data_IF_652567231294
#
_entry.id   IF_652567231294
#
_cell.length_a   1.000
_cell.length_b   1.000
_cell.length_c   1.000
_cell.angle_alpha   90.00
_cell.angle_beta   90.00
_cell.angle_gamma   90.00
#
_symmetry.space_group_name_H-M   'P 1'
#
loop_
_entity.id
_entity.type
_entity.pdbx_description
1 polymer ?
#
# COMPACT_ATOMS: atom_id res chain seq x y z
N UNK A 1 -15.63 48.36 -0.48
CA UNK A 1 -15.37 47.17 -0.93
C UNK A 1 -13.98 46.49 -0.91
N UNK A 2 -13.71 45.80 -0.03
CA UNK A 2 -12.71 44.64 -0.30
C UNK A 2 -12.26 43.95 0.77
N UNK A 3 -13.14 44.02 2.08
CA UNK A 3 -12.82 43.12 3.34
C UNK A 3 -13.77 41.68 3.29
N UNK A 4 -15.06 41.64 2.52
CA UNK A 4 -15.50 40.38 2.31
C UNK A 4 -15.53 39.49 1.17
N UNK A 5 -14.55 39.75 0.34
CA UNK A 5 -13.95 39.05 -1.16
C UNK A 5 -12.61 38.52 -0.13
N UNK A 6 -11.86 39.09 0.47
CA UNK A 6 -11.30 38.07 0.91
C UNK A 6 -10.94 36.91 2.07
N UNK A 7 -11.80 36.78 2.74
CA UNK A 7 -12.83 36.45 4.43
C UNK A 7 -12.94 34.73 3.52
N UNK A 8 -14.11 35.28 2.15
CA UNK A 8 -14.42 34.20 1.14
C UNK A 8 -13.21 33.10 0.08
N UNK A 9 -12.33 34.08 -0.25
CA UNK A 9 -11.28 33.55 -0.74
C UNK A 9 -10.26 32.19 0.13
N UNK A 10 -10.13 33.06 1.33
CA UNK A 10 -9.44 32.08 2.08
C UNK A 10 -10.28 31.30 2.50
N UNK A 11 -11.14 31.13 3.06
CA UNK A 11 -12.54 30.22 3.61
C UNK A 11 -12.70 28.98 2.30
N UNK A 12 -12.97 29.29 1.17
CA UNK A 12 -12.62 28.70 0.07
C UNK A 12 -11.76 27.75 -0.25
N UNK A 13 -10.46 28.71 0.14
CA UNK A 13 -8.95 27.97 0.07
C UNK A 13 -8.85 26.57 0.84
N UNK A 14 -9.17 26.72 2.32
CA UNK A 14 -8.82 26.47 3.48
C UNK A 14 -10.26 24.84 2.90
N UNK A 15 -10.85 25.08 2.80
CA UNK A 15 -12.05 24.05 2.13
C UNK A 15 -11.44 23.29 1.64
N UNK A 16 -10.88 23.53 0.03
CA UNK A 16 -10.60 22.71 -0.81
C UNK A 16 -9.11 22.18 -0.42
N UNK A 17 -8.35 22.90 0.31
CA UNK A 17 -7.21 22.14 1.07
C UNK A 17 -7.45 21.12 1.30
N UNK A 18 -8.57 21.35 2.98
CA UNK A 18 -8.97 20.25 3.35
C UNK A 18 -9.63 18.87 2.96
N UNK A 19 -10.41 19.15 1.78
CA UNK A 19 -10.62 18.18 1.12
C UNK A 19 -10.07 17.34 0.11
N UNK A 20 -9.01 18.33 -0.05
CA UNK A 20 -7.95 17.29 -0.88
C UNK A 20 -7.04 16.49 0.39
N UNK A 21 -6.63 17.15 1.55
CA UNK A 21 -5.87 16.42 2.45
C UNK A 21 -7.14 14.93 3.23
N UNK A 22 -8.24 14.96 2.63
CA UNK A 22 -8.89 13.93 3.34
C UNK A 22 -9.68 12.94 2.20
N UNK A 23 -8.98 13.18 0.79
CA UNK A 23 -9.20 12.04 -0.29
C UNK A 23 -7.65 11.81 -0.51
N UNK A 24 -6.48 12.42 -0.12
CA UNK A 24 -5.50 11.99 0.06
C UNK A 24 -5.15 10.42 1.20
N UNK A 25 -5.82 10.91 2.88
CA UNK A 25 -6.56 9.87 3.74
C UNK A 25 -6.50 8.60 3.20
N UNK A 26 -8.22 8.71 2.62
CA UNK A 26 -9.01 7.77 1.77
C UNK A 26 -8.01 7.12 1.12
N UNK A 27 -7.21 7.98 -0.34
CA UNK A 27 -6.24 6.48 -0.97
C UNK A 27 -5.51 6.22 -0.76
N UNK A 28 -4.51 6.87 0.83
CA UNK A 28 -3.32 6.06 1.39
C UNK A 28 -4.13 5.01 2.40
N UNK A 29 -5.34 5.31 2.82
CA UNK A 29 -5.97 4.34 4.39
C UNK A 29 -6.02 2.68 3.42
N UNK A 30 -7.10 3.21 1.70
CA UNK A 30 -7.24 2.05 0.60
C UNK A 30 -5.69 1.35 -0.06
N UNK A 31 -4.69 2.01 0.25
CA UNK A 31 -3.83 1.24 -0.45
C UNK A 31 -2.78 0.44 0.80
N UNK A 32 -3.27 0.70 1.92
CA UNK A 32 -2.83 0.10 3.28
C UNK A 32 -3.77 -1.03 3.57
N UNK A 33 -5.02 -0.94 3.07
CA UNK A 33 -6.00 -2.38 2.53
C UNK A 33 -5.48 -3.46 2.19
N UNK A 34 -4.82 -2.89 1.24
CA UNK A 34 -4.15 -4.23 0.27
C UNK A 34 -3.10 -5.11 1.04
N UNK A 35 -2.32 -4.22 1.70
CA UNK A 35 -1.17 -5.31 2.56
C UNK A 35 -1.90 -6.16 3.61
N UNK A 36 -3.14 -5.07 4.39
CA UNK A 36 -3.80 -6.55 5.15
C UNK A 36 -4.33 -7.70 4.50
N UNK A 37 -5.16 -7.14 3.07
CA UNK A 37 -5.77 -7.99 2.02
C UNK A 37 -4.57 -8.88 2.22
N UNK A 38 -3.30 -8.82 1.68
CA UNK A 38 -2.73 -9.83 0.64
C UNK A 38 -2.41 -11.30 2.48
N UNK A 39 -2.37 -10.52 3.11
CA UNK A 39 -1.42 -11.39 3.85
C UNK A 39 -2.60 -12.80 4.84
N UNK A 40 -3.87 -11.83 4.44
CA UNK A 40 -5.02 -12.63 5.20
C UNK A 40 -5.78 -13.81 4.24
N UNK A 41 -5.84 -13.07 2.94
CA UNK A 41 -6.57 -13.78 1.70
C UNK A 41 -5.50 -14.96 1.46
N UNK A 42 -4.08 -15.26 1.28
CA UNK A 42 -3.25 -16.17 1.36
C UNK A 42 -3.48 -17.27 2.82
N UNK A 43 -3.77 -16.36 3.59
CA UNK A 43 -4.24 -17.90 5.17
C UNK A 43 -5.25 -18.30 4.75
N UNK A 44 -6.30 -18.00 3.71
CA UNK A 44 -7.51 -18.73 3.81
C UNK A 44 -7.20 -19.71 2.11
N UNK A 45 -6.09 -19.27 1.39
CA UNK A 45 -5.71 -20.05 0.29
C UNK A 45 -4.87 -21.36 0.12
N UNK A 46 -4.23 -21.23 1.60
CA UNK A 46 -3.20 -22.66 2.45
C UNK A 46 -3.61 -23.62 1.41
N UNK A 47 -4.76 -24.62 2.03
CA UNK A 47 -5.36 -25.77 1.31
C UNK A 47 -5.51 -25.67 -0.05
N UNK A 48 -6.00 -24.92 -0.68
CA UNK A 48 -6.52 -24.72 -2.21
C UNK A 48 -4.52 -24.67 -2.75
N UNK A 49 -4.11 -23.85 -2.30
CA UNK A 49 -1.87 -23.65 -2.32
C UNK A 49 -1.16 -25.17 -2.69
N UNK A 50 -1.64 -25.90 -1.31
CA UNK A 50 -1.15 -27.11 -1.07
C UNK A 50 -1.56 -27.96 -2.15
N UNK A 51 -2.97 -28.41 -2.85
CA UNK A 51 -3.46 -29.20 -3.85
C UNK A 51 -2.92 -28.62 -4.79
N UNK A 52 -2.96 -27.57 -5.30
CA UNK A 52 -3.39 -26.71 -6.86
C UNK A 52 -1.48 -26.80 -7.26
N UNK A 53 -0.34 -26.77 -5.97
CA UNK A 53 1.07 -26.21 -6.49
C UNK A 53 2.13 -27.78 -5.55
N UNK A 54 0.95 -29.17 -5.40
CA UNK A 54 1.76 -29.96 -4.51
C UNK A 54 2.45 -29.53 -3.48
N UNK A 55 2.51 -28.31 -2.99
CA UNK A 55 2.90 -27.70 -1.92
C UNK A 55 3.47 -28.36 -0.77
N UNK A 56 4.82 -28.61 -0.39
CA UNK A 56 5.21 -29.15 1.01
C UNK A 56 4.48 -28.28 2.29
N UNK A 57 4.41 -28.48 3.23
CA UNK A 57 4.47 -27.43 4.47
C UNK A 57 5.18 -26.60 4.54
N UNK A 58 6.56 -26.70 4.31
CA UNK A 58 8.03 -26.27 4.32
C UNK A 58 7.54 -25.09 3.19
N UNK A 59 7.19 -25.22 1.92
CA UNK A 59 7.03 -24.49 1.10
C UNK A 59 5.77 -23.69 1.29
N UNK A 60 4.77 -23.78 2.02
CA UNK A 60 3.69 -23.13 2.13
C UNK A 60 3.92 -22.48 3.36
N UNK A 61 5.21 -22.69 4.05
CA UNK A 61 5.47 -21.94 5.24
C UNK A 61 6.49 -20.44 4.56
N UNK A 62 7.36 -20.90 3.33
CA UNK A 62 8.11 -20.09 2.58
C UNK A 62 7.51 -19.01 1.65
N UNK A 63 6.23 -19.73 1.58
CA UNK A 63 4.96 -18.60 0.73
C UNK A 63 5.03 -17.91 1.82
N UNK A 64 4.38 -17.91 2.95
CA UNK A 64 3.94 -16.76 3.75
C UNK A 64 5.16 -15.93 4.32
N UNK A 65 6.08 -16.68 4.51
CA UNK A 65 7.47 -16.04 5.15
C UNK A 65 8.05 -15.07 4.58
N UNK A 66 8.53 -15.61 2.82
CA UNK A 66 9.03 -14.89 1.89
C UNK A 66 8.98 -13.42 2.03
N UNK A 67 7.22 -13.10 2.14
CA UNK A 67 7.04 -11.59 2.07
C UNK A 67 7.44 -11.01 3.42
N UNK A 68 7.44 -11.55 4.61
CA UNK A 68 7.51 -11.20 5.79
C UNK A 68 9.34 -10.59 6.12
N UNK A 69 9.94 -11.91 5.38
CA UNK A 69 11.29 -11.47 5.94
C UNK A 69 11.86 -10.31 4.70
N UNK A 70 11.54 -10.59 3.52
CA UNK A 70 11.68 -9.36 2.53
C UNK A 70 11.43 -8.50 2.93
N UNK A 71 10.41 -7.84 3.11
CA UNK A 71 9.73 -6.50 3.87
C UNK A 71 10.73 -6.32 4.93
N UNK A 72 10.63 -7.03 6.40
CA UNK A 72 12.00 -6.63 6.99
C UNK A 72 12.68 -6.26 6.66
N UNK A 73 13.53 -6.84 6.24
CA UNK A 73 15.37 -7.26 5.68
C UNK A 73 15.18 -5.79 4.72
N UNK A 74 14.40 -5.06 3.92
CA UNK A 74 14.27 -3.98 3.32
C UNK A 74 14.11 -3.20 3.34
N UNK A 75 13.19 -2.84 4.74
CA UNK A 75 11.96 -1.74 5.09
C UNK A 75 12.75 -0.75 5.05
N UNK A 76 13.70 -0.72 5.72
CA UNK A 76 15.01 0.74 6.55
C UNK A 76 15.59 0.97 5.14
N UNK A 77 16.21 0.23 4.63
CA UNK A 77 16.38 1.05 2.93
C UNK A 77 16.06 1.45 2.08
N UNK A 78 15.09 0.57 2.19
CA UNK A 78 13.43 1.21 1.11
C UNK A 78 12.56 2.75 1.82
N UNK A 79 12.84 2.66 3.11
CA UNK A 79 12.22 3.75 3.87
C UNK A 79 13.49 5.23 3.51
N UNK A 80 15.09 5.06 3.74
CA UNK A 80 15.39 5.68 4.07
C UNK A 80 15.51 6.27 2.06
N UNK A 81 15.57 5.38 1.15
CA UNK A 81 15.75 5.82 -0.11
C UNK A 81 13.95 6.48 -0.60
N UNK A 82 13.04 6.11 0.09
CA UNK A 82 11.96 7.14 -0.59
C UNK A 82 11.93 8.38 0.35
N UNK A 83 12.10 8.61 1.65
CA UNK A 83 12.56 9.80 2.06
C UNK A 83 13.74 10.77 1.34
N UNK A 84 14.92 9.97 0.71
CA UNK A 84 15.80 10.78 -0.33
C UNK A 84 15.13 10.99 -2.07
N UNK A 85 14.48 9.88 -2.49
CA UNK A 85 13.86 10.00 -3.78
C UNK A 85 12.52 10.77 -4.11
N UNK A 86 12.18 10.74 -3.33
CA UNK A 86 11.03 11.47 -3.14
C UNK A 86 9.64 10.41 -2.87
N UNK A 87 8.92 11.10 -1.51
CA UNK A 87 7.92 10.29 -0.91
C UNK A 87 6.59 9.79 -1.80
N UNK A 88 6.51 10.48 -2.90
CA UNK A 88 5.23 9.78 -3.90
C UNK A 88 5.87 8.97 -4.53
N UNK A 89 7.30 9.36 -5.34
CA UNK A 89 7.50 8.56 -6.11
C UNK A 89 7.72 6.79 -5.46
N UNK A 90 7.91 7.05 -3.72
CA UNK A 90 8.32 5.96 -3.51
C UNK A 90 7.21 5.13 -3.24
N UNK A 91 5.75 5.83 -2.53
CA UNK A 91 4.62 5.23 -2.73
C UNK A 91 4.35 4.35 -4.03
N UNK A 92 4.43 5.49 -5.06
CA UNK A 92 4.03 5.07 -6.67
C UNK A 92 5.24 3.37 -6.93
N UNK A 93 6.01 4.00 -7.08
CA UNK A 93 6.84 2.68 -7.27
C UNK A 93 6.60 1.31 -6.33
N UNK A 94 6.17 1.61 -5.32
CA UNK A 94 5.69 0.33 -4.40
C UNK A 94 4.89 -0.17 -4.51
N UNK A 95 3.60 0.01 -5.30
CA UNK A 95 2.31 0.28 -5.42
C UNK A 95 2.84 -0.43 -7.04
N UNK A 96 3.27 0.02 -8.48
CA UNK A 96 3.83 -0.90 -8.89
C UNK A 96 4.92 -1.98 -8.79
N UNK A 97 5.77 -2.24 -8.33
CA UNK A 97 6.26 -3.49 -7.81
C UNK A 97 5.46 -4.49 -7.39
N UNK A 98 4.07 -4.16 -6.21
CA UNK A 98 3.59 -4.49 -5.59
C UNK A 98 2.38 -5.23 -5.95
N UNK A 99 1.96 -4.13 -7.21
CA UNK A 99 1.10 -4.86 -8.28
C UNK A 99 1.42 -6.01 -9.16
N UNK A 100 2.89 -5.82 -10.01
CA UNK A 100 3.42 -6.87 -10.76
C UNK A 100 3.71 -8.00 -10.06
N UNK A 101 4.12 -8.24 -8.64
CA UNK A 101 4.63 -9.47 -8.18
C UNK A 101 3.03 -10.11 -7.85
N UNK A 102 2.50 -9.46 -7.73
CA UNK A 102 1.09 -9.91 -7.15
C UNK A 102 0.21 -10.15 -8.86
N UNK A 103 0.04 -9.72 -9.76
CA UNK A 103 0.31 -10.41 -11.35
C UNK A 103 0.98 -11.37 -10.96
N UNK A 104 2.10 -11.81 -10.88
CA UNK A 104 3.10 -12.79 -10.83
C UNK A 104 2.95 -13.88 -9.95
N UNK A 105 2.54 -13.60 -8.93
CA UNK A 105 1.54 -14.47 -7.64
C UNK A 105 0.68 -15.57 -8.29
N UNK A 106 -0.58 -14.46 -9.02
CA UNK A 106 -1.80 -15.00 -9.57
C UNK A 106 -1.24 -15.71 -10.81
N UNK A 107 -0.18 -16.12 -11.32
CA UNK A 107 0.16 -16.59 -12.39
C UNK A 107 1.13 -17.76 -12.03
N UNK A 108 1.75 -17.95 -10.39
CA UNK A 108 2.75 -19.19 -10.28
C UNK A 108 2.07 -20.46 -11.02
N UNK A 109 3.16 -21.26 -11.26
CA UNK A 109 3.09 -22.65 -11.68
C UNK A 109 3.85 -23.28 -10.73
N UNK A 110 4.29 -22.66 -9.80
CA UNK A 110 5.55 -23.61 -9.05
C UNK A 110 5.30 -22.77 -7.48
N UNK A 111 5.63 -23.34 -6.61
CA UNK A 111 5.74 -23.27 -4.98
C UNK A 111 6.95 -22.42 -5.09
N UNK A 112 8.14 -22.65 -6.35
CA UNK A 112 9.73 -21.43 -5.85
C UNK A 112 9.39 -20.20 -6.86
N UNK A 113 8.15 -20.14 -7.73
CA UNK A 113 7.50 -18.77 -8.25
C UNK A 113 7.09 -18.22 -7.48
N UNK A 114 6.07 -18.53 -6.59
CA UNK A 114 5.22 -18.25 -5.38
C UNK A 114 5.96 -17.48 -4.61
N UNK A 115 7.01 -17.86 -3.87
CA UNK A 115 7.91 -17.66 -2.83
C UNK A 115 8.46 -16.61 -3.67
N UNK A 116 9.28 -16.42 -5.06
CA UNK A 116 9.90 -15.55 -5.48
C UNK A 116 8.96 -14.09 -5.74
N UNK A 117 7.75 -13.98 -6.35
CA UNK A 117 6.45 -13.17 -6.29
C UNK A 117 6.30 -12.46 -4.71
N UNK A 118 6.35 -13.79 -3.64
CA UNK A 118 5.75 -12.77 -2.12
C UNK A 118 6.81 -12.26 -1.93
N UNK A 119 8.25 -12.43 -2.18
CA UNK A 119 8.96 -11.57 -2.01
C UNK A 119 9.30 -9.87 -2.70
N UNK A 120 8.85 -10.02 -3.91
CA UNK A 120 8.57 -9.12 -4.70
C UNK A 120 7.08 -7.90 -4.23
N UNK A 121 6.60 -8.59 -3.39
CA UNK A 121 5.06 -7.98 -2.72
C UNK A 121 5.97 -7.78 -1.83
N UNK A 122 7.15 -8.26 -0.66
CA UNK A 122 7.73 -7.84 0.45
C UNK A 122 8.19 -6.50 -0.04
N UNK A 123 8.94 -6.15 -0.89
CA UNK A 123 9.51 -5.42 -1.49
C UNK A 123 9.10 -3.93 -1.65
N UNK A 124 7.56 -4.37 -2.73
CA UNK A 124 6.55 -3.28 -2.81
C UNK A 124 5.82 -2.67 -1.44
N UNK A 125 5.86 -3.70 -0.79
CA UNK A 125 4.61 -3.22 0.81
C UNK A 125 6.10 -2.22 1.38
N UNK A 126 7.34 -2.53 1.82
CA UNK A 126 8.50 -1.76 2.33
C UNK A 126 8.42 -0.43 1.72
N UNK A 127 8.21 -0.15 0.05
CA UNK A 127 8.11 1.11 0.08
C UNK A 127 6.63 1.91 0.43
N UNK A 128 6.06 1.03 0.14
CA UNK A 128 3.78 1.46 0.50
C UNK A 128 4.52 2.09 1.89
N UNK A 129 4.35 1.05 2.83
CA UNK A 129 4.16 1.22 4.26
C UNK A 129 5.14 2.21 5.05
N UNK A 130 5.75 3.57 4.80
CA UNK A 130 6.89 4.19 5.10
C UNK A 130 6.38 5.52 4.45
N UNK A 131 5.91 5.15 3.16
CA UNK A 131 6.26 6.44 2.21
C UNK A 131 4.26 7.31 2.95
N UNK A 132 3.63 6.24 2.89
CA UNK A 132 2.34 6.40 3.57
C UNK A 132 1.96 6.82 4.66
N UNK A 133 2.52 6.60 5.71
CA UNK A 133 2.63 7.18 7.13
C UNK A 133 3.36 8.42 6.57
N UNK A 134 4.47 8.72 6.03
CA UNK A 134 5.04 10.20 5.97
C UNK A 134 4.45 11.01 5.06
N UNK A 135 3.34 10.95 4.25
CA UNK A 135 2.91 11.43 3.30
C UNK A 135 1.30 12.04 4.82
N UNK A 136 1.19 11.33 5.58
CA UNK A 136 0.00 11.55 6.30
C UNK A 136 1.03 12.70 7.09
N UNK A 137 1.87 12.71 7.84
CA UNK A 137 2.61 13.65 9.00
C UNK A 137 3.04 14.62 7.74
N UNK A 138 3.26 14.75 6.66
CA UNK A 138 3.59 16.33 6.03
C UNK A 138 2.06 16.44 5.47
N UNK A 139 1.01 16.52 5.02
CA UNK A 139 -0.21 16.85 4.84
C UNK A 139 -1.24 16.94 5.64
N UNK A 140 -1.36 16.81 6.77
CA UNK A 140 -1.88 17.00 7.96
C UNK A 140 -1.38 17.65 9.23
N UNK A 141 -1.67 18.65 10.05
CA UNK A 141 -1.21 19.55 10.65
C UNK A 141 -0.86 18.69 12.12
N UNK A 142 -0.12 19.31 13.08
CA UNK A 142 0.47 18.65 13.97
C UNK A 142 -0.93 18.19 15.07
N UNK A 143 -1.94 19.03 15.23
CA UNK A 143 -2.84 18.55 15.95
C UNK A 143 -4.01 17.39 15.45
N UNK A 144 -3.81 17.82 14.07
CA UNK A 144 -4.66 16.43 13.30
C UNK A 144 -4.05 14.89 12.96
N UNK A 145 -2.50 15.34 13.20
CA UNK A 145 -2.03 13.83 12.73
C UNK A 145 -2.67 12.77 13.54
N UNK A 146 -2.92 12.83 14.96
CA UNK A 146 -2.99 11.82 16.03
C UNK A 146 -4.77 11.28 15.35
N UNK A 147 -5.11 11.64 15.05
CA UNK A 147 -6.60 11.42 14.62
C UNK A 147 -6.70 11.05 12.71
N UNK A 148 -6.15 11.40 11.67
CA UNK A 148 -5.55 10.95 10.86
C UNK A 148 -4.82 9.34 10.89
N UNK A 149 -3.69 9.24 11.57
CA UNK A 149 -3.22 7.96 12.05
C UNK A 149 -4.46 7.11 12.59
N UNK A 150 -5.02 7.74 13.20
CA UNK A 150 -6.19 6.54 13.91
C UNK A 150 -6.88 5.71 13.14
N UNK A 151 -7.56 7.17 12.05
CA UNK A 151 -8.38 6.37 10.61
C UNK A 151 -7.19 5.80 9.81
N UNK A 152 -6.61 6.20 9.66
CA UNK A 152 -5.36 5.01 8.77
C UNK A 152 -5.39 3.95 9.05
N UNK A 153 -4.99 3.32 10.94
CA UNK A 153 -4.63 2.21 11.01
C UNK A 153 -6.04 2.03 11.35
N UNK A 154 -7.16 2.21 11.72
CA UNK A 154 -8.77 1.89 11.69
C UNK A 154 -8.84 1.11 10.38
N UNK A 155 -8.82 1.93 9.29
CA UNK A 155 -9.35 1.03 8.11
C UNK A 155 -7.95 0.10 7.67
N UNK A 156 -7.33 0.06 7.95
CA UNK A 156 -5.88 -1.26 7.90
C UNK A 156 -6.77 -2.28 8.61
N UNK A 157 -6.90 -2.03 9.39
CA UNK A 157 -7.70 -2.81 10.85
C UNK A 157 -8.85 -4.24 9.98
N UNK A 158 -9.55 -3.04 9.46
CA UNK A 158 -10.51 -3.70 8.51
C UNK A 158 -10.03 -4.59 7.54
N UNK A 159 -8.98 -4.38 6.86
CA UNK A 159 -8.24 -4.87 5.44
C UNK A 159 -8.37 -6.56 6.42
N UNK A 160 -8.12 -6.74 7.43
CA UNK A 160 -7.87 -8.23 7.99
C UNK A 160 -9.39 -9.35 7.90
N UNK A 161 -10.47 -8.77 8.20
CA UNK A 161 -11.40 -9.72 7.96
C UNK A 161 -12.12 -9.40 6.55
N UNK A 162 -11.93 -7.93 6.05
CA UNK A 162 -12.26 -8.22 4.72
C UNK A 162 -12.02 -8.91 3.74
N UNK A 163 -10.41 -9.31 3.81
CA UNK A 163 -9.25 -10.03 3.11
C UNK A 163 -9.80 -11.38 3.37
N UNK A 164 -10.25 -11.90 4.17
CA UNK A 164 -10.88 -13.25 4.87
C UNK A 164 -12.00 -13.49 4.33
N UNK A 165 -13.29 -12.30 4.12
CA UNK A 165 -14.42 -12.44 3.61
C UNK A 165 -14.02 -12.67 1.93
N UNK A 166 -13.19 -11.62 1.21
CA UNK A 166 -13.04 -11.57 -0.31
C UNK A 166 -12.17 -12.83 0.03
N UNK A 167 -11.30 -13.27 0.34
CA UNK A 167 -10.83 -14.63 0.15
C UNK A 167 -11.62 -15.69 -0.41
N UNK A 168 -12.45 -16.18 0.78
CA UNK A 168 -13.71 -16.93 0.68
C UNK A 168 -14.06 -17.01 -0.21
N UNK A 169 -14.71 -15.93 -0.77
CA UNK A 169 -15.66 -15.54 -1.93
C UNK A 169 -15.03 -15.68 -3.38
N UNK A 170 -13.72 -15.46 -3.56
CA UNK A 170 -13.10 -15.43 -4.44
C UNK A 170 -12.32 -17.01 -4.97
N UNK A 171 -12.07 -17.59 -3.54
CA UNK A 171 -11.94 -19.14 -3.79
C UNK A 171 -13.09 -20.52 -4.07
N UNK A 172 -14.23 -19.43 -3.80
CA UNK A 172 -15.04 -20.41 -4.16
C UNK A 172 -15.91 -20.11 -5.25
N UNK A 173 -15.40 -18.99 -6.33
CA UNK A 173 -16.54 -18.49 -7.77
C UNK A 173 -14.97 -19.15 -8.14
N UNK A 174 -13.59 -18.63 -8.22
CA UNK A 174 -12.75 -18.27 -9.14
C UNK A 174 -11.55 -19.14 -9.07
N UNK A 175 -10.30 -19.18 -9.82
CA UNK A 175 -9.25 -20.24 -9.21
C UNK A 175 -8.19 -19.47 -8.37
N UNK A 176 -7.59 -20.13 -7.80
CA UNK A 176 -6.87 -19.62 -6.57
C UNK A 176 -5.65 -18.21 -7.08
N UNK A 177 -5.34 -18.27 -8.08
CA UNK A 177 -5.02 -17.45 -8.01
C UNK A 177 -5.38 -15.88 -8.20
N UNK A 178 -7.03 -16.16 -8.44
CA UNK A 178 -8.08 -14.42 -8.35
C UNK A 178 -7.41 -13.54 -7.15
N UNK A 179 -6.98 -14.56 -5.83
CA UNK A 179 -6.61 -13.91 -4.34
C UNK A 179 -5.77 -12.97 -4.57
N UNK A 180 -4.68 -12.85 -5.61
CA UNK A 180 -3.24 -11.97 -5.71
C UNK A 180 -3.87 -11.17 -6.70
N UNK A 181 -4.71 -11.39 -7.49
CA UNK A 181 -5.54 -10.26 -8.70
C UNK A 181 -6.31 -9.36 -7.98
N UNK A 182 -6.95 -9.91 -6.63
CA UNK A 182 -7.62 -9.33 -6.05
C UNK A 182 -6.84 -7.88 -5.66
N UNK A 183 -5.84 -7.90 -5.81
CA UNK A 183 -5.06 -6.65 -5.18
C UNK A 183 -4.72 -6.09 -6.62
N UNK A 184 -4.41 -6.14 -7.44
CA UNK A 184 -4.41 -5.59 -9.21
C UNK A 184 -5.53 -3.85 -9.19
N UNK A 185 -7.13 -4.18 -8.94
CA UNK A 185 -7.47 -3.47 -9.06
C UNK A 185 -7.66 -1.99 -7.71
N UNK A 186 -7.42 -2.46 -6.51
CA UNK A 186 -6.62 -1.65 -5.64
C UNK A 186 -5.90 -0.90 -5.73
N UNK A 187 -4.56 -1.81 -6.35
CA UNK A 187 -3.06 -0.98 -6.50
C UNK A 187 -3.72 0.03 -7.46
N UNK A 188 -4.18 -0.17 -8.70
CA UNK A 188 -4.29 0.63 -9.61
C UNK A 188 -5.12 1.83 -9.26
N UNK A 189 -5.91 1.60 -8.84
CA UNK A 189 -7.20 3.20 -8.04
C UNK A 189 -6.17 3.77 -6.47
N UNK A 190 -5.41 3.16 -6.16
CA UNK A 190 -4.17 3.77 -5.30
C UNK A 190 -3.28 4.67 -6.00
N UNK A 191 -2.66 3.83 -7.50
CA UNK A 191 -1.75 3.99 -8.00
C UNK A 191 -2.15 5.77 -9.00
N UNK A 192 -3.32 5.43 -9.56
CA UNK A 192 -4.26 6.82 -9.94
C UNK A 192 -4.69 7.75 -8.97
N UNK A 193 -5.01 7.36 -7.80
CA UNK A 193 -5.80 8.02 -6.97
C UNK A 193 -4.14 9.03 -6.57
N UNK A 194 -3.08 8.79 -5.99
CA UNK A 194 -1.68 9.29 -5.73
C UNK A 194 -1.21 10.04 -7.02
N UNK A 195 -1.63 9.75 -8.48
CA UNK A 195 -1.00 11.14 -9.13
C UNK A 195 -1.63 12.43 -9.10
N UNK A 196 -3.24 12.30 -8.82
CA UNK A 196 -3.87 13.82 -8.66
C UNK A 196 -4.02 14.16 -6.93
N UNK A 197 -3.79 13.42 -6.31
CA UNK A 197 -3.77 13.62 -4.62
C UNK A 197 -3.04 13.58 -3.57
N UNK A 198 -1.99 13.20 -3.79
CA UNK A 198 -0.49 12.97 -3.30
C UNK A 198 0.60 13.76 -3.69
N UNK A 199 1.06 15.30 -3.02
CA UNK A 199 1.48 16.15 -3.38
C UNK A 199 3.00 16.07 -3.58
N UNK A 200 3.53 16.27 -4.57
CA UNK A 200 5.20 16.47 -4.92
C UNK A 200 5.61 16.48 -3.61
N UNK A 201 6.13 15.56 -2.66
CA UNK A 201 6.91 15.77 -1.31
C UNK A 201 8.31 15.87 -1.69
N UNK A 202 8.59 16.96 -2.78
CA UNK A 202 10.01 17.19 -3.30
C UNK A 202 10.73 18.28 -2.42
N UNK A 203 11.34 18.05 -1.30
CA UNK A 203 11.92 19.20 -0.27
C UNK A 203 12.96 19.76 -1.44
N UNK A 204 12.35 21.32 -1.66
CA UNK A 204 12.33 22.55 -2.04
C UNK A 204 14.08 22.47 -1.31
N UNK A 205 14.52 22.03 -0.10
CA UNK A 205 15.63 22.83 0.53
C UNK A 205 16.52 21.17 1.30
N UNK A 206 16.50 20.14 0.33
CA UNK A 206 17.53 19.40 0.26
C UNK A 206 19.08 20.28 -0.19
N UNK A 207 19.50 20.66 1.20
CA UNK A 207 20.75 21.38 0.90
C UNK A 207 21.98 20.21 0.10
N UNK A 208 22.39 21.16 -1.10
CA UNK A 208 23.82 20.37 -1.41
C UNK A 208 24.55 20.32 -0.30
N UNK A 209 24.51 18.89 -0.47
CA UNK A 209 25.60 18.41 -0.19
C UNK A 209 27.22 19.14 -0.52
N UNK A 210 28.13 20.07 0.18
CA UNK A 210 28.82 20.36 -0.22
C UNK A 210 30.06 18.98 0.58
N UNK A 211 30.70 18.71 -0.19
CA UNK A 211 31.91 17.80 -0.23
C UNK A 211 32.97 18.58 -0.75
#
# INVERSE_FOLDING_TARGET
MNTATTTGEAQIRDSAGYAKRKWTLGILSIALIIIGLDITVLNVAIPTLQNSLNASASGLQWIINAYILVFAGVLLTMGSLGDRFGRRLAFQTGLVIFGLASVGAAFSESTTQLIIARAGQGIGGALIMPSTLSVIVDVFPREERAKAIGIWAGVAAIGIPGGMIAGGWLLENFFWGSVFLLNVPVVLVALVGSVFLVPESRDKNAKTTDI
#
